data_IF_994842942295
#
_entry.id   IF_994842942295
#
_cell.length_a   1.000
_cell.length_b   1.000
_cell.length_c   1.000
_cell.angle_alpha   90.00
_cell.angle_beta   90.00
_cell.angle_gamma   90.00
#
_symmetry.space_group_name_H-M   'P 1'
#
loop_
_entity.id
_entity.type
_entity.pdbx_description
1 polymer ?
#
# COMPACT_ATOMS: atom_id res chain seq x y z
N UNK A 1 -15.83 -2.94 6.86
CA UNK A 1 -16.44 -1.26 7.18
C UNK A 1 -17.69 -0.80 6.93
N UNK A 2 -18.97 0.04 7.07
CA UNK A 2 -19.77 0.50 7.08
C UNK A 2 -19.90 1.88 6.78
N UNK A 3 -20.84 2.37 6.37
CA UNK A 3 -21.01 4.06 6.44
C UNK A 3 -20.91 4.14 8.02
N UNK A 4 -21.00 3.49 8.82
CA UNK A 4 -20.85 4.27 10.56
C UNK A 4 -19.48 4.25 10.24
N UNK A 5 -18.73 3.93 10.12
CA UNK A 5 -17.31 3.88 10.21
C UNK A 5 -16.60 4.88 9.71
N UNK A 6 -17.54 5.03 8.36
CA UNK A 6 -16.72 6.13 7.51
C UNK A 6 -17.17 7.79 7.96
N UNK A 7 -18.17 7.76 8.69
CA UNK A 7 -18.86 8.86 9.18
C UNK A 7 -18.45 9.10 10.77
N UNK A 8 -17.89 8.04 11.54
CA UNK A 8 -17.13 8.63 13.02
C UNK A 8 -15.73 8.78 11.95
N UNK A 9 -14.74 8.18 11.27
CA UNK A 9 -14.06 8.68 10.77
C UNK A 9 -13.60 10.14 10.55
N UNK A 10 -15.03 10.89 9.55
CA UNK A 10 -15.45 12.34 9.44
C UNK A 10 -15.48 13.40 10.38
N UNK A 11 -16.10 12.53 11.45
CA UNK A 11 -16.51 13.36 13.12
C UNK A 11 -15.41 13.21 14.03
N UNK A 12 -14.01 12.67 13.54
CA UNK A 12 -12.48 13.22 14.06
C UNK A 12 -12.08 14.07 13.30
N UNK A 13 -12.60 14.67 11.98
CA UNK A 13 -12.14 15.72 11.54
C UNK A 13 -11.16 15.29 10.70
N UNK A 14 -10.55 13.94 10.17
CA UNK A 14 -9.85 13.43 8.52
C UNK A 14 -10.84 14.27 7.58
N UNK A 15 -10.06 14.25 6.48
CA UNK A 15 -10.29 14.63 4.95
C UNK A 15 -10.31 13.57 4.25
N UNK A 16 -9.97 12.34 4.50
CA UNK A 16 -9.40 11.03 3.62
C UNK A 16 -9.24 9.98 4.59
N UNK A 17 -9.84 9.07 3.78
CA UNK A 17 -9.60 7.10 4.06
C UNK A 17 -8.72 6.41 3.23
N UNK A 18 -7.76 5.66 3.38
CA UNK A 18 -7.07 4.61 2.38
C UNK A 18 -7.87 3.54 2.71
N UNK A 19 -8.39 3.03 1.76
CA UNK A 19 -8.76 1.36 1.80
C UNK A 19 -7.87 0.41 0.75
N UNK A 20 -7.41 -0.44 2.05
CA UNK A 20 -6.61 -1.15 1.21
C UNK A 20 -7.40 -2.89 0.75
N UNK A 21 -7.46 -2.79 -0.44
CA UNK A 21 -8.34 -4.41 -1.08
C UNK A 21 -7.06 -4.99 -1.58
N UNK A 22 -7.32 -6.30 -1.26
CA UNK A 22 -6.36 -7.78 -1.71
C UNK A 22 -7.16 -7.83 -3.26
N UNK A 23 -6.10 -8.07 -4.15
CA UNK A 23 -6.49 -8.64 -5.29
C UNK A 23 -7.31 -9.48 -5.76
N UNK A 24 -7.73 -10.55 -4.38
CA UNK A 24 -8.85 -11.69 -4.85
C UNK A 24 -10.29 -11.59 -4.12
N UNK A 25 -10.20 -10.23 -3.95
CA UNK A 25 -11.75 -9.64 -3.58
C UNK A 25 -12.03 -8.78 -4.82
N UNK A 26 -11.44 -8.85 -6.00
CA UNK A 26 -11.69 -8.31 -6.89
C UNK A 26 -11.34 -8.81 -8.35
N UNK A 27 -10.58 -9.60 -8.44
CA UNK A 27 -10.77 -10.94 -9.50
C UNK A 27 -10.32 -12.36 -8.41
N UNK A 28 -10.76 -13.11 -9.64
CA UNK A 28 -10.60 -14.47 -9.58
C UNK A 28 -8.93 -15.52 -9.54
N UNK A 29 -8.96 -16.14 -8.91
CA UNK A 29 -7.55 -16.94 -9.61
C UNK A 29 -7.57 -17.07 -11.05
N UNK A 30 -8.40 -16.86 -12.21
CA UNK A 30 -8.23 -16.60 -13.55
C UNK A 30 -7.68 -15.64 -13.86
N UNK A 31 -7.76 -14.87 -12.94
CA UNK A 31 -7.78 -12.92 -13.39
C UNK A 31 -9.48 -12.80 -14.05
N UNK A 32 -10.79 -13.31 -13.73
CA UNK A 32 -11.76 -12.44 -14.32
C UNK A 32 -12.17 -11.60 -12.50
N UNK A 33 -12.99 -10.44 -13.57
CA UNK A 33 -13.33 -9.72 -12.26
C UNK A 33 -14.44 -10.10 -11.52
N UNK A 34 -14.70 -9.64 -10.31
CA UNK A 34 -15.52 -10.57 -9.37
C UNK A 34 -16.32 -9.03 -8.99
N UNK A 35 -17.62 -8.75 -9.85
CA UNK A 35 -18.84 -7.59 -9.51
C UNK A 35 -18.86 -7.13 -8.14
N UNK A 36 -19.28 -8.34 -7.17
CA UNK A 36 -19.41 -7.85 -5.87
C UNK A 36 -18.36 -7.14 -4.89
N UNK A 37 -16.92 -7.82 -5.42
CA UNK A 37 -15.79 -7.03 -4.67
C UNK A 37 -15.66 -5.25 -5.12
N UNK A 38 -16.05 -5.27 -6.47
CA UNK A 38 -16.18 -3.58 -6.61
C UNK A 38 -17.29 -3.09 -5.96
N UNK A 39 -18.19 -3.67 -5.91
CA UNK A 39 -19.13 -3.34 -5.10
C UNK A 39 -18.88 -2.43 -3.81
N UNK A 40 -17.90 -3.41 -2.94
CA UNK A 40 -17.49 -2.36 -1.78
C UNK A 40 -16.95 -1.39 -2.11
N UNK A 41 -15.97 -1.38 -2.73
CA UNK A 41 -15.00 -0.34 -2.85
C UNK A 41 -16.11 1.12 -3.19
N UNK A 42 -17.43 0.54 -4.53
CA UNK A 42 -17.99 2.16 -4.58
C UNK A 42 -19.24 2.38 -3.79
N UNK A 43 -19.39 1.30 -2.84
CA UNK A 43 -19.99 1.97 -1.42
C UNK A 43 -19.20 2.85 -0.70
N UNK A 44 -17.69 2.22 -0.53
CA UNK A 44 -16.80 2.95 0.07
C UNK A 44 -16.62 4.27 -0.05
N UNK A 45 -16.72 4.30 -1.88
CA UNK A 45 -16.80 6.09 -2.21
C UNK A 45 -17.85 6.84 -1.94
N UNK A 46 -19.02 6.08 -1.97
CA UNK A 46 -20.05 6.90 -1.97
C UNK A 46 -20.46 7.40 -0.45
N UNK A 47 -19.68 6.81 0.79
CA UNK A 47 -20.46 6.82 1.62
C UNK A 47 -19.00 8.26 2.59
N UNK A 48 -18.16 7.91 1.47
CA UNK A 48 -16.68 8.97 1.43
C UNK A 48 -17.65 10.37 1.05
N UNK A 49 -18.02 10.42 0.32
CA UNK A 49 -19.64 11.33 -0.78
C UNK A 49 -19.73 11.87 0.42
N UNK A 50 -20.69 10.98 1.11
CA UNK A 50 -21.72 12.03 1.56
C UNK A 50 -21.34 12.41 3.29
N UNK A 51 -20.45 12.09 3.63
CA UNK A 51 -19.05 12.65 4.85
C UNK A 51 -18.06 13.69 4.62
N UNK A 52 -18.12 13.35 3.34
CA UNK A 52 -17.18 14.90 2.39
C UNK A 52 -15.86 14.34 2.72
N UNK A 53 -15.28 12.90 2.87
CA UNK A 53 -14.12 12.57 2.44
C UNK A 53 -13.54 12.21 0.83
N UNK A 54 -12.09 12.26 0.68
CA UNK A 54 -11.67 11.31 -0.24
C UNK A 54 -11.06 10.21 0.13
N UNK A 55 -10.86 9.09 -0.87
CA UNK A 55 -10.45 8.22 -0.56
C UNK A 55 -9.50 7.26 -1.95
N UNK A 56 -8.25 7.05 -0.73
CA UNK A 56 -7.61 6.46 -1.77
C UNK A 56 -7.60 4.76 -1.67
N UNK A 57 -7.95 4.11 -2.80
CA UNK A 57 -7.85 3.05 -3.19
C UNK A 57 -5.79 2.55 -3.12
N UNK A 58 -5.75 1.45 -2.21
CA UNK A 58 -4.30 1.12 -2.68
C UNK A 58 -4.73 -0.33 -2.55
N UNK A 59 -4.46 -0.79 -3.54
CA UNK A 59 -4.01 -2.17 -3.64
C UNK A 59 -3.32 -2.80 -3.14
N UNK A 60 -3.26 -3.54 -1.88
CA UNK A 60 -2.57 -3.87 -0.69
C UNK A 60 -1.85 -5.52 -0.87
N UNK A 61 -2.11 -6.05 -1.76
CA UNK A 61 -2.27 -7.09 -2.50
C UNK A 61 -2.05 -7.54 -3.92
N UNK A 62 -1.25 -8.02 -4.83
CA UNK A 62 -1.50 -8.14 -6.11
C UNK A 62 -1.41 -9.98 -6.81
N UNK A 63 -1.99 -10.75 -7.64
CA UNK A 63 -1.85 -11.28 -7.81
C UNK A 63 -0.14 -11.73 -8.35
N UNK A 64 0.57 -12.84 -7.61
CA UNK A 64 1.99 -13.10 -7.71
C UNK A 64 2.71 -12.13 -6.58
N UNK A 65 2.31 -11.55 -5.80
CA UNK A 65 3.22 -11.17 -4.81
C UNK A 65 2.10 -10.60 -3.78
N UNK A 66 3.04 -10.72 -2.38
CA UNK A 66 2.68 -10.15 -1.53
C UNK A 66 3.47 -9.93 -0.16
N UNK A 67 3.46 -8.72 0.28
CA UNK A 67 4.35 -8.33 1.46
C UNK A 67 4.34 -8.99 2.92
N UNK A 68 3.10 -9.77 3.27
CA UNK A 68 2.53 -10.37 4.41
C UNK A 68 4.59 -11.46 4.39
N UNK A 69 4.57 -11.17 6.02
CA UNK A 69 5.97 -12.14 6.42
C UNK A 69 5.48 -13.84 6.77
N UNK A 70 4.35 -13.96 7.10
CA UNK A 70 3.73 -15.64 6.96
C UNK A 70 3.47 -16.43 5.51
N UNK A 71 3.75 -15.08 4.55
CA UNK A 71 3.84 -16.26 3.10
C UNK A 71 5.53 -16.43 2.32
N UNK A 72 5.87 -17.15 3.54
CA UNK A 72 7.25 -18.10 3.53
C UNK A 72 8.15 -18.08 2.23
N UNK A 73 7.05 -19.05 1.16
CA UNK A 73 6.84 -19.98 0.05
C UNK A 73 6.89 -18.89 -0.93
N UNK A 74 6.71 -17.92 -0.61
CA UNK A 74 6.88 -17.42 -1.77
C UNK A 74 7.75 -16.32 -2.74
N UNK A 75 8.29 -16.55 -4.03
CA UNK A 75 8.89 -15.55 -4.35
C UNK A 75 8.50 -14.21 -4.83
N UNK A 76 9.16 -13.51 -3.63
CA UNK A 76 8.69 -11.91 -3.93
C UNK A 76 9.43 -10.94 -4.69
N UNK A 77 10.22 -11.98 -5.76
CA UNK A 77 10.89 -11.18 -6.88
C UNK A 77 10.35 -11.59 -8.12
N UNK A 78 9.92 -12.47 -8.43
CA UNK A 78 9.02 -13.05 -9.55
C UNK A 78 7.84 -11.97 -10.25
N UNK A 79 7.27 -11.46 -9.65
CA UNK A 79 6.33 -10.30 -10.33
C UNK A 79 6.91 -9.16 -10.74
N UNK A 80 8.30 -8.35 -10.47
CA UNK A 80 9.03 -7.47 -10.80
C UNK A 80 9.86 -8.17 -12.31
N UNK A 81 9.76 -8.95 -12.29
CA UNK A 81 10.66 -9.55 -13.54
C UNK A 81 9.61 -10.70 -14.35
N UNK A 82 8.19 -10.85 -14.07
CA UNK A 82 7.11 -11.97 -14.73
C UNK A 82 6.29 -10.67 -15.50
N UNK A 83 6.56 -10.61 -17.03
CA UNK A 83 5.47 -9.98 -17.53
C UNK A 83 4.13 -10.62 -17.68
N UNK A 84 3.47 -11.44 -17.38
CA UNK A 84 2.40 -11.94 -17.66
C UNK A 84 1.98 -11.50 -16.15
N UNK A 85 2.31 -11.63 -15.36
CA UNK A 85 1.90 -11.32 -13.46
C UNK A 85 1.90 -9.54 -13.93
N UNK A 86 2.93 -8.96 -14.66
CA UNK A 86 2.96 -7.77 -14.50
C UNK A 86 1.66 -7.14 -15.15
N UNK A 87 0.85 -7.64 -16.33
CA UNK A 87 0.07 -7.49 -17.41
C UNK A 87 -1.21 -8.16 -17.00
N UNK A 88 -1.56 -8.69 -15.85
CA UNK A 88 -2.48 -8.76 -15.08
C UNK A 88 -2.85 -7.84 -14.23
N UNK A 89 -1.84 -7.42 -13.25
CA UNK A 89 -1.76 -6.22 -12.04
C UNK A 89 -2.32 -5.06 -13.13
N UNK A 90 -1.70 -4.99 -14.47
CA UNK A 90 -2.34 -3.48 -15.11
C UNK A 90 -3.58 -3.95 -15.41
N UNK A 91 -3.79 -4.87 -15.77
CA UNK A 91 -5.05 -5.06 -16.28
C UNK A 91 -6.23 -4.76 -15.32
N UNK A 92 -5.71 -5.38 -14.27
CA UNK A 92 -6.77 -5.18 -12.70
C UNK A 92 -7.18 -3.52 -12.49
N UNK A 93 -5.73 -2.84 -12.60
CA UNK A 93 -5.93 -1.36 -12.39
C UNK A 93 -6.30 -1.17 -13.43
N UNK A 94 -6.91 -1.46 -14.85
CA UNK A 94 -7.58 -0.66 -15.53
C UNK A 94 -9.02 -0.83 -15.13
N UNK A 95 -9.31 -1.71 -14.94
CA UNK A 95 -10.76 -2.16 -14.46
C UNK A 95 -11.13 -1.11 -12.90
N UNK A 96 -10.12 -0.97 -12.04
CA UNK A 96 -10.54 -0.56 -11.22
C UNK A 96 -10.22 1.25 -11.68
N UNK A 97 -9.48 1.80 -12.56
CA UNK A 97 -9.57 3.21 -12.81
C UNK A 97 -11.06 3.57 -13.48
N UNK A 98 -11.06 2.90 -14.79
CA UNK A 98 -12.38 2.90 -15.33
C UNK A 98 -13.42 2.89 -14.64
N UNK A 99 -13.58 2.31 -13.47
CA UNK A 99 -15.09 2.46 -12.58
C UNK A 99 -14.72 4.09 -11.83
N UNK A 100 -13.98 4.62 -11.54
CA UNK A 100 -13.79 5.42 -10.83
C UNK A 100 -13.23 6.30 -11.48
N UNK A 101 -13.00 6.40 -12.63
CA UNK A 101 -12.51 7.83 -13.65
C UNK A 101 -13.14 9.37 -13.56
N UNK A 102 -14.81 9.19 -13.05
CA UNK A 102 -15.26 10.19 -12.88
C UNK A 102 -15.34 11.12 -11.45
N UNK A 103 -14.56 10.60 -11.39
CA UNK A 103 -14.34 10.74 -9.65
C UNK A 103 -12.83 11.60 -9.35
N UNK A 104 -12.18 12.54 -10.21
CA UNK A 104 -10.86 12.18 -10.31
C UNK A 104 -10.32 13.42 -8.74
N UNK A 105 -11.54 13.87 -8.42
CA UNK A 105 -11.05 15.08 -7.07
C UNK A 105 -11.27 14.57 -6.22
N UNK A 106 -11.77 13.48 -6.01
CA UNK A 106 -12.32 12.60 -4.61
C UNK A 106 -11.36 11.39 -4.54
N UNK A 107 -10.93 10.52 -5.56
CA UNK A 107 -10.51 9.30 -5.72
C UNK A 107 -9.02 9.28 -6.05
N UNK A 108 -8.03 9.04 -5.21
CA UNK A 108 -6.96 8.16 -5.45
C UNK A 108 -6.24 7.49 -5.25
N UNK A 109 -5.19 6.85 -6.09
CA UNK A 109 -4.68 5.41 -6.20
C UNK A 109 -3.18 4.71 -6.49
N UNK A 110 -3.19 4.06 -5.70
CA UNK A 110 -1.92 3.04 -4.71
C UNK A 110 -1.91 2.26 -5.54
N UNK A 111 -0.44 1.90 -6.17
CA UNK A 111 -0.43 0.49 -7.02
C UNK A 111 -0.22 -0.50 -6.10
N UNK A 112 0.46 -0.44 -5.27
CA UNK A 112 0.87 -1.33 -4.52
C UNK A 112 1.22 -1.07 -3.23
N UNK A 113 0.88 -1.73 -2.09
CA UNK A 113 0.86 -1.45 -0.52
C UNK A 113 2.68 -1.24 -0.41
N UNK A 114 3.11 -2.47 0.18
CA UNK A 114 4.37 -2.57 0.07
C UNK A 114 5.43 -3.11 -0.51
N UNK A 115 6.64 -2.86 -1.41
CA UNK A 115 7.73 -3.71 -1.79
C UNK A 115 8.40 -3.70 -0.98
N UNK A 116 9.16 -5.16 -0.57
CA UNK A 116 9.71 -5.55 0.72
C UNK A 116 11.30 -5.39 0.19
N UNK A 117 11.50 -6.01 -1.15
CA UNK A 117 13.05 -6.34 -1.60
C UNK A 117 13.36 -5.16 -1.88
N UNK A 118 14.83 -4.49 -1.04
CA UNK A 118 15.45 -3.54 -1.69
C UNK A 118 16.30 -3.85 -3.39
N UNK A 119 16.63 -4.40 -3.69
CA UNK A 119 17.43 -5.18 -4.70
C UNK A 119 16.27 -5.09 -6.10
N UNK A 120 14.68 -5.06 -5.52
CA UNK A 120 13.83 -4.79 -6.79
C UNK A 120 13.63 -3.12 -7.04
N UNK A 121 14.29 -2.59 -6.23
CA UNK A 121 14.02 -1.00 -7.30
C UNK A 121 14.02 -0.61 -8.31
N UNK A 122 14.88 -0.84 -9.38
CA UNK A 122 14.82 -0.33 -11.09
C UNK A 122 13.87 -1.08 -11.20
N UNK A 123 13.63 -2.42 -10.96
CA UNK A 123 12.39 -3.08 -11.80
C UNK A 123 11.08 -2.95 -11.23
N UNK A 124 10.90 -2.28 -9.97
CA UNK A 124 9.84 -2.04 -9.16
C UNK A 124 9.52 -0.10 -9.90
N UNK A 125 10.74 0.87 -10.36
CA UNK A 125 10.49 1.90 -11.05
C UNK A 125 9.89 1.73 -12.90
N UNK A 126 10.24 0.36 -13.36
CA UNK A 126 9.70 0.35 -14.28
C UNK A 126 8.78 -0.07 -14.57
N UNK A 127 7.51 -0.51 -13.12
CA UNK A 127 6.64 -1.48 -13.18
C UNK A 127 5.74 -0.07 -12.96
N UNK A 128 6.05 0.83 -11.96
CA UNK A 128 5.86 2.31 -11.69
C UNK A 128 5.51 3.16 -13.09
N UNK A 129 6.59 2.71 -14.06
CA UNK A 129 6.34 3.94 -15.21
C UNK A 129 4.69 3.41 -16.22
N UNK A 130 5.16 2.18 -16.30
CA UNK A 130 3.56 1.29 -17.09
C UNK A 130 2.37 1.67 -16.46
N UNK A 131 2.47 1.53 -15.13
CA UNK A 131 1.09 2.04 -14.40
C UNK A 131 0.88 3.28 -14.17
N UNK A 132 1.59 3.99 -14.25
CA UNK A 132 1.57 5.71 -14.08
C UNK A 132 1.06 5.85 -15.92
N UNK A 133 1.81 5.46 -17.11
CA UNK A 133 1.30 5.45 -17.92
C UNK A 133 -0.32 4.94 -18.68
N UNK A 134 -0.74 3.96 -17.62
CA UNK A 134 -1.84 3.39 -18.06
C UNK A 134 -3.02 4.32 -17.11
N UNK A 135 -2.93 4.65 -16.00
CA UNK A 135 -3.74 5.53 -15.20
C UNK A 135 -3.80 7.21 -16.05
N UNK A 136 -2.81 7.40 -16.28
CA UNK A 136 -2.46 9.02 -17.28
C UNK A 136 -3.33 9.06 -18.76
N UNK A 137 -3.64 7.43 -18.85
CA UNK A 137 -4.32 7.17 -20.26
C UNK A 137 -6.12 7.15 -20.26
N UNK A 138 -6.65 6.75 -18.75
CA UNK A 138 -7.72 6.72 -17.96
C UNK A 138 -8.54 7.36 -17.18
N UNK A 139 -7.28 8.14 -16.30
CA UNK A 139 -7.49 8.94 -15.35
C UNK A 139 -6.68 10.11 -15.09
N UNK A 140 -6.83 10.90 -15.67
CA UNK A 140 -5.45 11.88 -16.08
C UNK A 140 -5.58 12.51 -15.10
N UNK A 141 -6.42 13.53 -14.62
CA UNK A 141 -6.40 13.86 -13.66
C UNK A 141 -6.74 13.55 -11.96
N UNK A 142 -6.30 12.56 -11.75
CA UNK A 142 -6.54 11.85 -10.35
C UNK A 142 -5.05 11.51 -9.91
N UNK A 143 -4.65 11.77 -8.57
CA UNK A 143 -4.00 11.68 -7.75
C UNK A 143 -3.01 10.35 -8.08
N UNK A 144 -1.94 10.18 -8.05
CA UNK A 144 -1.34 8.54 -7.75
C UNK A 144 -0.65 9.06 -6.80
N UNK A 145 -0.79 7.93 -5.98
CA UNK A 145 0.55 7.78 -4.84
C UNK A 145 1.10 6.60 -4.45
N UNK A 146 2.58 7.20 -4.93
CA UNK A 146 3.70 6.00 -4.98
C UNK A 146 4.62 5.92 -3.97
N UNK A 147 5.08 4.61 -3.44
CA UNK A 147 5.56 4.15 -2.40
C UNK A 147 7.07 3.04 -2.96
N UNK A 148 8.07 4.34 -2.25
CA UNK A 148 9.43 3.07 -2.63
C UNK A 148 9.42 1.73 -2.26
N UNK A 149 10.45 1.32 -2.09
CA UNK A 149 11.11 -0.24 -1.78
C UNK A 149 10.87 -0.01 -0.23
N UNK A 150 11.96 -1.15 0.51
CA UNK A 150 11.78 -1.58 1.79
C UNK A 150 11.02 -1.34 2.70
N UNK A 151 9.12 -2.06 2.38
CA UNK A 151 8.45 -1.60 2.97
C UNK A 151 7.78 0.08 2.75
N UNK A 152 8.18 0.26 1.94
CA UNK A 152 7.95 1.65 1.99
C UNK A 152 8.85 2.24 2.69
N UNK A 153 9.76 1.91 2.89
CA UNK A 153 10.62 3.10 3.76
C UNK A 153 11.12 4.80 3.61
N UNK A 154 10.79 5.33 4.57
CA UNK A 154 11.07 6.85 4.10
C UNK A 154 11.88 6.84 3.20
N UNK A 155 14.17 6.29 3.68
CA UNK A 155 14.83 6.49 2.76
C UNK A 155 14.49 5.70 1.24
N UNK A 156 13.76 5.30 1.10
CA UNK A 156 13.54 5.02 -0.43
C UNK A 156 12.89 5.68 -0.95
N UNK A 157 12.52 6.70 -0.52
CA UNK A 157 11.91 7.77 -1.55
C UNK A 157 12.76 7.99 -2.58
N UNK A 158 13.73 8.61 -2.13
CA UNK A 158 14.76 9.00 -3.38
C UNK A 158 15.14 8.17 -4.61
N UNK A 159 14.88 6.76 -4.24
CA UNK A 159 15.39 6.08 -5.23
C UNK A 159 14.02 5.48 -6.36
N UNK A 160 12.95 6.42 -5.97
CA UNK A 160 11.49 6.35 -6.85
C UNK A 160 11.91 7.02 -8.26
N UNK A 161 11.35 6.52 -9.27
CA UNK A 161 11.81 7.43 -10.50
C UNK A 161 10.44 6.70 -11.36
N UNK A 162 9.85 8.07 -11.18
CA UNK A 162 8.15 7.96 -12.32
C UNK A 162 8.61 9.11 -13.75
N UNK A 163 7.82 8.31 -14.55
CA UNK A 163 7.61 9.01 -16.08
C UNK A 163 6.88 10.96 -15.81
N UNK A 164 6.41 10.59 -15.10
CA UNK A 164 5.70 12.19 -14.95
C UNK A 164 5.35 12.48 -13.67
N UNK A 165 5.54 13.68 -13.51
CA UNK A 165 5.39 14.37 -12.07
C UNK A 165 3.52 14.92 -11.41
N UNK A 166 3.45 15.15 -12.46
CA UNK A 166 1.59 15.84 -12.46
C UNK A 166 0.78 14.57 -11.37
N UNK A 167 0.44 15.45 -10.61
CA UNK A 167 -0.83 14.55 -9.48
C UNK A 167 -0.03 13.28 -8.90
N UNK A 168 1.64 13.66 -9.02
CA UNK A 168 2.01 12.55 -7.96
C UNK A 168 2.42 12.67 -6.56
N UNK A 169 2.05 11.77 -5.94
CA UNK A 169 2.24 12.23 -4.20
C UNK A 169 3.04 10.93 -4.22
N UNK A 170 4.24 11.16 -3.27
CA UNK A 170 5.27 10.20 -2.40
C UNK A 170 4.42 9.98 -1.73
N UNK A 171 4.47 8.79 -0.96
CA UNK A 171 4.36 8.29 0.36
C UNK A 171 5.81 7.44 0.74
N UNK A 172 5.78 6.78 2.14
CA UNK A 172 6.31 6.21 3.01
C UNK A 172 5.76 5.64 4.53
N UNK A 173 6.02 4.80 4.72
CA UNK A 173 5.40 4.40 6.08
C UNK A 173 6.17 4.40 6.85
N UNK A 174 5.93 5.13 8.09
CA UNK A 174 6.78 4.91 9.27
C UNK A 174 6.20 4.14 10.63
N UNK A 175 7.12 3.49 11.22
CA UNK A 175 6.60 2.40 12.19
C UNK A 175 7.45 2.59 13.39
N UNK A 176 8.89 3.35 13.11
CA UNK A 176 9.66 3.69 14.11
C UNK A 176 8.92 4.55 15.66
N UNK A 177 9.19 4.12 16.91
CA UNK A 177 9.90 3.02 17.00
C UNK A 177 9.46 1.59 17.41
N UNK A 178 9.75 0.35 16.66
CA UNK A 178 8.69 -0.59 16.22
C UNK A 178 8.68 -1.48 17.23
N UNK A 179 9.64 -1.45 17.99
CA UNK A 179 9.82 -2.14 19.84
C UNK A 179 8.42 -1.47 20.13
N UNK A 180 7.97 -0.22 19.55
CA UNK A 180 6.59 0.05 20.28
C UNK A 180 5.24 -0.15 19.24
N UNK A 181 5.62 0.12 18.23
CA UNK A 181 4.26 -0.06 17.21
C UNK A 181 4.38 -1.41 16.99
N UNK A 182 5.09 -2.64 16.88
CA UNK A 182 5.10 -3.82 16.93
C UNK A 182 4.67 -4.53 18.12
N UNK A 183 4.92 -4.21 19.36
CA UNK A 183 4.70 -4.82 20.34
C UNK A 183 3.52 -5.85 20.51
N UNK A 184 3.83 -7.11 21.11
CA UNK A 184 3.10 -8.33 20.66
C UNK A 184 2.24 -8.72 19.71
N UNK A 185 3.11 -8.25 17.92
CA UNK A 185 2.23 -8.99 17.43
C UNK A 185 3.12 -10.27 16.69
N UNK A 186 2.02 -10.97 16.23
CA UNK A 186 2.17 -12.81 16.87
C UNK A 186 3.33 -12.72 15.15
N UNK A 187 3.14 -11.90 14.06
CA UNK A 187 3.55 -12.49 13.10
C UNK A 187 5.32 -11.39 12.79
N UNK A 188 5.76 -11.13 14.11
CA UNK A 188 7.20 -10.56 14.50
C UNK A 188 7.80 -11.84 15.12
N UNK A 189 9.27 -12.07 14.39
CA UNK A 189 10.20 -12.68 14.93
C UNK A 189 10.41 -12.21 16.05
N UNK A 190 10.39 -13.52 17.17
CA UNK A 190 11.00 -13.31 18.96
C UNK A 190 9.85 -12.67 19.41
N UNK A 191 9.22 -12.26 18.96
CA UNK A 191 7.95 -11.08 19.87
C UNK A 191 7.09 -11.57 20.68
N UNK A 192 7.69 -11.27 22.13
CA UNK A 192 6.28 -12.53 22.94
C UNK A 192 5.11 -11.38 22.38
N UNK A 193 4.48 -12.17 23.22
CA UNK A 193 2.40 -11.34 22.60
C UNK A 193 2.27 -10.84 23.90
N UNK A 194 3.03 -11.47 24.83
CA UNK A 194 2.40 -9.93 26.14
C UNK A 194 3.47 -9.50 26.24
N UNK A 195 4.38 -9.01 25.14
CA UNK A 195 5.58 -8.00 25.73
C UNK A 195 4.49 -6.64 25.48
N UNK A 196 4.77 -5.64 26.41
CA UNK A 196 4.55 -4.27 25.99
C UNK A 196 5.06 -3.08 26.94
N UNK A 197 5.45 -1.69 25.91
CA UNK A 197 5.86 -0.39 26.33
C UNK A 197 5.41 -0.23 25.90
N UNK A 198 5.80 1.48 26.67
CA UNK A 198 4.84 2.56 27.65
C UNK A 198 5.64 3.51 25.95
N UNK A 199 4.77 4.14 25.86
CA UNK A 199 5.36 5.84 24.94
C UNK A 199 4.38 7.08 25.70
N UNK A 200 5.21 7.85 25.93
CA UNK A 200 6.59 8.33 25.26
C UNK A 200 7.84 7.49 25.88
N UNK A 201 8.85 7.57 25.39
CA UNK A 201 10.32 7.12 25.98
C UNK A 201 11.28 7.44 25.21
N UNK A 202 12.49 8.13 26.04
CA UNK A 202 13.78 7.90 25.14
C UNK A 202 14.34 7.03 24.24
N UNK A 203 14.87 6.92 23.00
CA UNK A 203 15.75 6.17 22.56
C UNK A 203 16.43 5.21 23.29
N UNK A 204 17.13 5.83 24.25
CA UNK A 204 17.72 4.85 25.25
C UNK A 204 17.09 3.91 25.81
N UNK A 205 16.15 4.20 26.18
CA UNK A 205 15.29 3.04 26.86
C UNK A 205 14.38 2.17 26.15
N UNK A 206 14.02 2.47 24.92
CA UNK A 206 14.20 1.59 23.85
C UNK A 206 14.73 0.57 23.40
N UNK A 207 16.12 1.59 22.77
CA UNK A 207 17.47 0.05 23.05
C UNK A 207 17.75 -0.66 23.69
N UNK A 208 17.52 -0.54 25.05
CA UNK A 208 17.13 -1.17 26.03
C UNK A 208 16.63 -2.09 26.16
N UNK A 209 15.77 -2.49 25.55
CA UNK A 209 15.12 -3.79 25.47
C UNK A 209 15.61 -4.75 24.49
N UNK A 210 15.39 -6.27 25.15
CA UNK A 210 16.30 -7.04 24.29
C UNK A 210 15.91 -7.27 22.78
N UNK A 211 14.51 -7.01 22.15
CA UNK A 211 14.21 -7.07 20.76
C UNK A 211 14.83 -6.05 20.29
N UNK A 212 15.87 -6.27 19.82
CA UNK A 212 16.36 -5.98 18.85
C UNK A 212 16.37 -5.84 17.31
N UNK A 213 15.53 -7.19 16.73
CA UNK A 213 15.24 -7.44 16.21
C UNK A 213 14.80 -6.28 14.72
N UNK A 214 14.53 -5.03 15.38
CA UNK A 214 13.81 -3.98 14.09
C UNK A 214 15.14 -3.17 14.06
N UNK A 215 16.29 -3.47 13.78
CA UNK A 215 17.03 -3.34 12.76
C UNK A 215 16.67 -3.04 11.65
N UNK A 216 15.95 -2.06 10.73
CA UNK A 216 15.51 -1.90 9.12
C UNK A 216 16.13 -2.78 8.60
N UNK A 217 16.15 -4.25 8.34
CA UNK A 217 16.93 -4.86 7.25
C UNK A 217 17.54 -4.06 5.65
N UNK A 218 16.45 -3.03 5.72
CA UNK A 218 17.06 -2.51 4.47
C UNK A 218 18.18 -1.29 5.31
N UNK A 219 19.54 -1.52 4.43
CA UNK A 219 20.65 -0.93 4.63
C UNK A 219 20.32 0.18 3.01
N UNK A 220 19.53 0.82 2.70
CA UNK A 220 19.41 2.31 2.10
C UNK A 220 20.73 2.96 2.47
N UNK A 221 22.05 2.54 1.57
CA UNK A 221 23.38 3.14 2.10
C UNK A 221 22.67 4.59 0.94
N UNK A 222 22.92 5.56 2.26
CA UNK A 222 23.02 7.39 2.18
C UNK A 222 24.25 7.18 1.27
#
# INVERSE_FOLDING_TARGET
ITEKDIAYIASLGYDHVRVPVDYNVLEDEDGNIIPSGFGYLENCRSWCEKHHLNMLIDLHECYGYSFDPLKKDMDRKKFFYDDALQERFLHLWSEIAVRFKDYPDQVAFEPLNEVVLEEVADAWNAVIAKYVTLMRSIVPEAYLVIGGVCYNNVLSVPLIKVPDTYKIVFNFHCYEPMVFTHQGAYWVEDMPLDFRIGYPKSLAEYRKTKYRAFQSTCRCSI
#
